data_IF_577285455136
#
_entry.id   IF_577285455136
#
_cell.length_a   1.000
_cell.length_b   1.000
_cell.length_c   1.000
_cell.angle_alpha   90.00
_cell.angle_beta   90.00
_cell.angle_gamma   90.00
#
_symmetry.space_group_name_H-M   'P 1'
#
loop_
_entity.id
_entity.type
_entity.pdbx_description
1 polymer ?
#
# COMPACT_ATOMS: atom_id res chain seq x y z
N UNK A 1 14.03 -0.50 15.57
CA UNK A 1 12.60 -0.45 16.21
C UNK A 1 11.79 -0.39 15.65
N UNK A 2 11.47 -0.18 14.03
CA UNK A 2 10.44 -0.36 13.41
C UNK A 2 10.16 -2.32 13.24
N UNK A 3 10.65 -2.80 12.93
CA UNK A 3 11.14 -4.48 12.51
C UNK A 3 10.30 -4.73 13.88
N UNK A 4 11.27 -4.53 15.15
CA UNK A 4 10.74 -4.96 16.46
C UNK A 4 9.35 -5.16 16.80
N UNK A 5 8.79 -3.47 16.74
CA UNK A 5 7.90 -3.50 16.82
C UNK A 5 6.63 -4.45 16.00
N UNK A 6 6.84 -4.46 14.02
CA UNK A 6 6.02 -5.47 13.58
C UNK A 6 5.72 -6.98 13.95
N UNK A 7 7.38 -7.44 14.64
CA UNK A 7 6.84 -8.44 15.35
C UNK A 7 5.98 -9.02 16.77
N UNK A 8 6.10 -8.13 17.41
CA UNK A 8 5.40 -8.33 18.03
C UNK A 8 3.91 -8.18 18.19
N UNK A 9 3.71 -6.94 17.75
CA UNK A 9 2.23 -7.16 16.62
C UNK A 9 1.71 -8.35 16.43
N UNK A 10 2.38 -9.52 15.14
CA UNK A 10 2.27 -10.03 14.64
C UNK A 10 2.29 -11.43 16.27
N UNK A 11 3.38 -11.70 16.78
CA UNK A 11 3.16 -12.60 18.08
C UNK A 11 1.26 -12.07 18.64
N UNK A 12 1.34 -10.90 18.99
CA UNK A 12 0.35 -10.68 19.73
C UNK A 12 -1.16 -11.15 18.66
N UNK A 13 -1.42 -10.37 17.63
CA UNK A 13 -2.07 -11.15 16.93
C UNK A 13 -2.56 -12.75 16.17
N UNK A 14 -1.50 -13.39 16.00
CA UNK A 14 -1.79 -15.20 16.37
C UNK A 14 -2.08 -15.43 17.79
N UNK A 15 -1.65 -14.94 19.08
CA UNK A 15 -1.53 -15.10 20.13
C UNK A 15 -3.30 -15.19 20.39
N UNK A 16 -4.12 -13.52 20.47
CA UNK A 16 -5.69 -13.71 20.55
C UNK A 16 -6.13 -13.24 19.62
N UNK A 17 -6.33 -13.33 18.77
CA UNK A 17 -6.81 -13.75 17.14
C UNK A 17 -7.18 -12.59 17.08
N UNK A 18 -8.10 -12.33 15.97
CA UNK A 18 -8.06 -11.10 15.05
C UNK A 18 -9.41 -10.06 15.62
N UNK A 19 -9.95 -10.51 16.35
CA UNK A 19 -11.75 -10.00 16.73
C UNK A 19 -10.75 -9.17 17.91
N UNK A 20 -10.17 -9.85 18.84
CA UNK A 20 -9.39 -9.14 20.32
C UNK A 20 -8.64 -8.11 19.59
N UNK A 21 -7.55 -8.96 18.93
CA UNK A 21 -6.67 -7.52 18.70
C UNK A 21 -7.23 -6.52 18.08
N UNK A 22 -8.01 -6.30 17.42
CA UNK A 22 -8.51 -5.28 16.50
C UNK A 22 -9.10 -4.70 17.58
N UNK A 23 -9.97 -4.96 18.78
CA UNK A 23 -10.44 -4.25 20.05
C UNK A 23 -9.70 -3.56 20.63
N UNK A 24 -8.81 -4.55 20.69
CA UNK A 24 -6.86 -3.84 21.63
C UNK A 24 -6.30 -2.22 20.33
N UNK A 25 -6.23 -2.75 19.52
CA UNK A 25 -5.72 -1.53 18.55
C UNK A 25 -6.35 0.02 18.15
N UNK A 26 -8.27 -0.13 18.80
CA UNK A 26 -9.23 0.49 18.97
C UNK A 26 -8.65 1.48 20.35
N UNK A 27 -8.82 0.46 21.17
CA UNK A 27 -8.39 1.38 22.33
C UNK A 27 -7.71 1.57 22.93
N UNK A 28 -6.33 1.15 22.22
CA UNK A 28 -5.07 2.01 22.32
C UNK A 28 -5.31 3.42 21.23
N UNK A 29 -5.83 3.68 19.88
CA UNK A 29 -6.30 4.54 19.13
C UNK A 29 -6.86 5.65 20.16
N UNK A 30 -8.28 5.05 20.31
CA UNK A 30 -9.54 5.96 20.98
C UNK A 30 -9.24 6.51 22.25
N UNK A 31 -8.85 5.58 23.08
CA UNK A 31 -8.78 5.68 24.67
C UNK A 31 -10.22 4.93 24.71
N UNK A 32 -11.16 4.56 24.22
CA UNK A 32 -12.13 3.85 24.51
C UNK A 32 -12.51 2.46 23.54
N UNK A 33 -13.49 1.33 24.22
CA UNK A 33 -13.90 0.08 24.10
C UNK A 33 -14.64 0.45 23.01
N UNK A 34 -14.61 -0.77 21.68
CA UNK A 34 -15.33 -0.16 20.48
C UNK A 34 -16.56 -0.89 20.89
N UNK A 35 -18.13 -0.29 20.38
CA UNK A 35 -18.88 -1.51 20.56
C UNK A 35 -19.42 -1.65 19.06
N UNK A 36 -18.83 -3.05 18.76
CA UNK A 36 -18.88 -3.94 17.75
C UNK A 36 -19.83 -4.38 17.33
N UNK A 37 -20.89 -4.82 18.55
CA UNK A 37 -21.80 -5.36 18.15
C UNK A 37 -23.30 -4.52 17.78
N UNK A 38 -23.26 -3.06 17.99
CA UNK A 38 -23.97 -1.85 17.76
C UNK A 38 -23.04 -0.86 17.72
N UNK A 39 -22.36 -0.43 15.90
CA UNK A 39 -21.75 0.95 15.84
C UNK A 39 -22.07 1.52 15.63
N UNK A 40 -21.97 2.66 16.18
CA UNK A 40 -22.93 4.34 16.03
C UNK A 40 -21.69 4.77 15.23
N UNK A 41 -20.11 4.92 15.55
CA UNK A 41 -19.61 5.81 15.48
C UNK A 41 -18.60 5.27 14.01
N UNK A 42 -18.37 6.08 13.40
CA UNK A 42 -17.83 6.07 12.12
C UNK A 42 -16.78 4.91 12.34
N UNK A 43 -15.45 5.08 13.27
CA UNK A 43 -14.52 4.68 13.48
C UNK A 43 -14.81 3.06 13.86
N UNK A 44 -16.15 2.96 14.78
CA UNK A 44 -16.85 1.49 15.00
C UNK A 44 -17.09 0.89 13.59
N UNK A 45 -17.66 1.57 12.96
CA UNK A 45 -18.16 0.83 11.74
C UNK A 45 -17.30 0.51 10.75
N UNK A 46 -16.00 1.16 10.57
CA UNK A 46 -15.02 0.73 10.10
C UNK A 46 -13.94 -0.34 10.54
N UNK A 47 -14.07 -0.54 11.83
CA UNK A 47 -13.56 -1.68 12.29
C UNK A 47 -14.51 -3.05 12.36
N UNK A 48 -15.89 -2.58 12.74
CA UNK A 48 -16.77 -3.72 12.76
C UNK A 48 -16.46 -4.21 11.14
N UNK A 49 -16.24 -3.55 9.95
CA UNK A 49 -16.21 -3.96 8.67
C UNK A 49 -15.07 -4.88 8.61
N UNK A 50 -13.90 -4.57 9.36
CA UNK A 50 -12.77 -5.29 9.46
C UNK A 50 -12.87 -6.57 10.07
N UNK A 51 -13.39 -6.77 11.05
CA UNK A 51 -14.10 -7.89 11.83
C UNK A 51 -15.14 -9.11 10.95
N UNK A 52 -15.57 -8.37 10.74
CA UNK A 52 -17.21 -9.09 9.99
C UNK A 52 -17.40 -9.07 8.65
N UNK A 53 -16.81 -8.45 7.33
CA UNK A 53 -17.16 -8.11 6.82
C UNK A 53 -16.20 -8.56 5.18
N UNK A 54 -14.64 -8.71 5.57
CA UNK A 54 -13.41 -9.38 5.55
C UNK A 54 -13.83 -9.86 4.32
N UNK A 55 -14.67 -11.03 4.01
CA UNK A 55 -14.31 -11.99 3.17
C UNK A 55 -14.78 -11.47 1.79
N UNK A 56 -16.33 -10.55 2.60
CA UNK A 56 -16.97 -10.22 1.46
C UNK A 56 -16.05 -9.26 0.81
N UNK A 57 -15.23 -8.62 1.29
CA UNK A 57 -14.56 -7.18 0.55
C UNK A 57 -13.18 -7.31 0.31
N UNK A 58 -12.74 -8.68 0.67
CA UNK A 58 -11.07 -8.56 0.72
C UNK A 58 -10.68 -8.74 -1.23
N UNK A 59 -11.22 -9.30 -2.67
CA UNK A 59 -11.18 -8.76 -3.68
C UNK A 59 -11.28 -7.67 -3.92
N UNK A 60 -12.63 -7.15 -3.58
CA UNK A 60 -12.37 -5.41 -4.07
C UNK A 60 -11.30 -4.70 -3.41
N UNK A 61 -11.07 -4.54 -2.35
CA UNK A 61 -9.95 -4.03 -1.16
C UNK A 61 -8.05 -4.52 -1.82
N UNK A 62 -8.38 -5.70 -2.49
CA UNK A 62 -7.23 -6.11 -3.02
C UNK A 62 -6.79 -5.21 -4.35
N UNK A 63 -7.81 -4.94 -5.34
CA UNK A 63 -8.10 -4.77 -6.71
C UNK A 63 -8.02 -3.12 -6.01
N UNK A 64 -8.08 -2.27 -5.01
CA UNK A 64 -8.67 -0.86 -4.41
C UNK A 64 -7.18 -0.71 -4.23
N UNK A 65 -6.29 -1.12 -3.42
CA UNK A 65 -5.50 -0.78 -2.20
C UNK A 65 -4.15 -0.98 -3.43
N UNK A 66 -3.83 -1.78 -4.51
CA UNK A 66 -2.42 -2.13 -5.20
C UNK A 66 -2.99 -0.57 -6.38
N UNK A 67 -1.74 0.31 -6.63
CA UNK A 67 -2.07 1.30 -7.02
C UNK A 67 -1.77 1.35 -8.92
N UNK A 68 -1.62 0.22 -9.43
CA UNK A 68 -1.95 -0.41 -10.66
C UNK A 68 -3.16 -1.32 -10.69
N UNK A 69 -3.50 -1.97 -10.45
CA UNK A 69 -4.89 -2.70 -10.57
C UNK A 69 -6.20 -1.32 -9.78
N UNK A 70 -6.38 -0.34 -9.10
CA UNK A 70 -7.05 0.29 -9.29
C UNK A 70 -7.43 0.72 -10.25
N UNK A 71 -6.30 1.07 -10.99
CA UNK A 71 -6.78 1.71 -12.36
C UNK A 71 -7.69 1.14 -13.32
N UNK A 72 -7.64 -0.27 -13.51
CA UNK A 72 -8.88 -0.70 -14.02
C UNK A 72 -9.61 -0.91 -13.57
N UNK A 73 -10.04 -1.32 -12.11
CA UNK A 73 -11.45 -0.53 -11.66
C UNK A 73 -12.19 0.66 -11.75
N UNK A 74 -11.21 1.82 -11.95
CA UNK A 74 -11.37 3.45 -12.20
C UNK A 74 -12.14 3.50 -13.57
N UNK A 75 -11.13 2.63 -14.50
CA UNK A 75 -11.42 2.64 -15.80
C UNK A 75 -13.27 2.32 -15.78
N UNK A 76 -13.27 0.78 -15.72
CA UNK A 76 -14.93 0.18 -15.34
C UNK A 76 -15.94 1.02 -14.46
N UNK A 77 -15.16 2.08 -13.91
CA UNK A 77 -16.42 3.14 -13.23
C UNK A 77 -16.58 4.16 -14.22
N UNK A 78 -15.95 4.35 -14.96
CA UNK A 78 -15.85 5.51 -16.06
C UNK A 78 -15.08 6.49 -15.66
N UNK A 79 -14.31 6.50 -14.58
CA UNK A 79 -13.22 7.46 -14.11
C UNK A 79 -11.75 7.32 -14.62
N UNK A 80 -11.49 7.32 -16.06
CA UNK A 80 -10.28 6.88 -16.41
C UNK A 80 -10.20 8.32 -16.55
N UNK A 81 -10.53 9.74 -17.01
CA UNK A 81 -10.39 11.07 -16.95
C UNK A 81 -9.45 11.31 -15.48
N UNK A 82 -9.77 10.67 -14.10
CA UNK A 82 -9.01 11.12 -13.19
C UNK A 82 -7.86 10.66 -12.73
N UNK A 83 -7.55 9.51 -13.73
CA UNK A 83 -6.37 9.04 -13.28
C UNK A 83 -4.93 10.19 -14.07
N UNK A 84 -4.06 9.73 -13.00
CA UNK A 84 -2.21 10.32 -13.53
C UNK A 84 -1.72 9.20 -14.72
N UNK A 85 -0.81 9.97 -15.43
CA UNK A 85 -0.26 9.84 -16.53
C UNK A 85 0.44 8.81 -15.99
N UNK A 86 0.62 7.25 -16.67
CA UNK A 86 0.97 6.55 -16.29
C UNK A 86 2.15 6.31 -17.75
N UNK A 87 3.79 6.37 -17.03
CA UNK A 87 4.63 6.20 -17.83
C UNK A 87 5.20 4.82 -18.16
N UNK A 88 4.86 3.87 -17.37
CA UNK A 88 5.29 2.29 -17.17
C UNK A 88 5.14 1.63 -16.13
N UNK A 89 5.03 0.39 -16.13
CA UNK A 89 4.67 -0.70 -14.98
C UNK A 89 6.24 -1.90 -14.92
N UNK A 90 6.67 -2.02 -14.22
CA UNK A 90 8.02 -2.78 -14.29
C UNK A 90 7.97 -4.17 -12.80
N UNK A 91 7.95 -5.10 -13.61
CA UNK A 91 8.55 -6.25 -12.56
C UNK A 91 9.87 -6.43 -11.53
N UNK A 92 10.46 -5.58 -12.47
CA UNK A 92 11.90 -4.73 -11.29
C UNK A 92 12.42 -3.49 -12.02
N UNK A 93 13.75 -2.78 -10.89
CA UNK A 93 13.58 -1.96 -11.70
C UNK A 93 14.85 -1.39 -12.62
N UNK A 94 15.40 -2.90 -13.12
CA UNK A 94 16.32 -3.09 -14.03
C UNK A 94 15.79 -3.01 -15.58
N UNK A 95 14.25 -2.70 -15.35
CA UNK A 95 13.23 -2.88 -16.74
C UNK A 95 13.02 -1.44 -17.47
N UNK A 96 13.74 -0.29 -16.06
CA UNK A 96 13.14 1.19 -16.28
C UNK A 96 14.29 1.42 -17.09
N UNK A 97 13.80 2.15 -18.32
CA UNK A 97 14.45 2.72 -19.45
C UNK A 97 14.43 4.49 -18.95
N UNK A 98 15.39 4.92 -18.28
CA UNK A 98 14.82 6.43 -17.83
C UNK A 98 15.18 7.37 -18.88
N UNK A 99 15.68 7.17 -20.24
CA UNK A 99 16.14 7.71 -21.53
C UNK A 99 14.88 8.28 -21.75
N UNK A 100 13.46 7.21 -21.88
CA UNK A 100 12.20 7.64 -22.15
C UNK A 100 11.45 8.03 -21.39
N UNK A 101 11.90 8.88 -20.38
CA UNK A 101 10.92 8.88 -19.27
C UNK A 101 11.47 10.22 -19.49
N UNK A 102 10.05 11.28 -18.93
CA UNK A 102 10.11 12.77 -18.67
C UNK A 102 11.26 13.48 -17.67
N UNK A 103 11.46 14.56 -17.77
CA UNK A 103 12.47 15.05 -16.65
C UNK A 103 12.19 14.82 -15.50
N UNK A 104 10.87 15.04 -14.81
CA UNK A 104 10.26 14.47 -13.80
C UNK A 104 9.62 13.71 -13.83
N UNK A 105 9.62 12.44 -12.59
CA UNK A 105 8.51 11.92 -12.52
C UNK A 105 8.78 11.36 -11.41
N UNK A 106 7.45 10.14 -10.52
CA UNK A 106 7.65 9.66 -9.79
C UNK A 106 7.02 7.87 -9.88
N UNK A 107 8.11 7.62 -8.92
CA UNK A 107 8.47 5.86 -8.98
C UNK A 107 7.44 5.58 -7.55
N UNK A 108 6.87 4.69 -7.95
CA UNK A 108 5.56 3.97 -6.45
C UNK A 108 6.07 1.87 -6.60
N UNK A 109 5.93 1.88 -5.54
CA UNK A 109 5.77 0.49 -5.12
C UNK A 109 4.12 0.33 -5.09
N UNK A 110 3.59 -0.65 -6.34
CA UNK A 110 2.43 -0.76 -6.31
C UNK A 110 1.59 -1.02 -4.70
N UNK A 111 1.88 -2.02 -4.08
CA UNK A 111 1.52 -2.09 -2.97
C UNK A 111 2.39 -1.76 -1.54
N UNK A 112 2.78 -0.73 -1.18
CA UNK A 112 3.39 0.48 -0.68
C UNK A 112 2.40 1.06 0.02
N UNK A 113 3.13 1.85 1.16
CA UNK A 113 2.38 3.12 1.70
C UNK A 113 4.05 3.71 1.85
N UNK A 114 3.82 4.95 1.65
CA UNK A 114 5.49 5.92 1.35
C UNK A 114 6.45 5.04 0.71
N UNK A 115 6.65 3.96 0.27
CA UNK A 115 7.41 3.78 -0.30
C UNK A 115 7.36 4.34 -2.44
N UNK A 116 7.67 5.71 -1.95
CA UNK A 116 7.66 6.64 -3.24
C UNK A 116 8.87 7.25 -3.61
N UNK A 117 9.11 7.43 -4.86
CA UNK A 117 10.59 8.09 -4.98
C UNK A 117 10.23 9.31 -5.99
N UNK A 118 10.29 10.71 -5.33
CA UNK A 118 10.09 11.70 -6.43
C UNK A 118 11.33 12.03 -7.42
N UNK A 119 11.33 11.87 -8.39
CA UNK A 119 12.50 12.46 -9.51
C UNK A 119 12.01 14.01 -10.21
N UNK A 120 12.69 15.18 -9.50
CA UNK A 120 12.28 16.49 -9.77
C UNK A 120 13.19 16.72 -11.29
N UNK A 121 14.56 15.99 -11.37
CA UNK A 121 15.30 16.35 -12.27
C UNK A 121 16.27 15.06 -12.57
N UNK A 122 15.66 14.55 -13.98
CA UNK A 122 16.09 13.29 -13.97
C UNK A 122 17.60 13.11 -14.51
N UNK A 123 18.38 14.45 -14.96
CA UNK A 123 19.45 14.71 -15.32
C UNK A 123 20.73 15.32 -14.11
N UNK A 124 19.86 14.74 -12.87
CA UNK A 124 20.81 15.00 -12.01
C UNK A 124 20.08 13.60 -10.75
N UNK A 125 19.62 12.75 -11.35
CA UNK A 125 19.47 11.73 -10.17
C UNK A 125 20.69 10.60 -10.61
N UNK A 126 20.86 9.87 -9.76
CA UNK A 126 21.87 8.56 -9.59
C UNK A 126 20.64 7.58 -9.68
N UNK A 127 20.93 6.87 -10.83
CA UNK A 127 19.87 5.59 -11.38
C UNK A 127 20.80 4.57 -10.86
N UNK A 128 21.90 4.41 -10.94
CA UNK A 128 22.21 3.20 -10.23
C UNK A 128 21.85 2.78 -8.82
N UNK A 129 21.08 3.87 -7.61
CA UNK A 129 21.26 4.14 -6.25
C UNK A 129 19.53 3.83 -6.06
N UNK A 130 19.38 4.57 -7.65
CA UNK A 130 17.65 4.52 -7.61
C UNK A 130 17.18 2.81 -8.29
N UNK A 131 17.61 2.14 -8.94
CA UNK A 131 17.19 0.66 -9.28
C UNK A 131 17.92 0.00 -7.99
N UNK A 132 18.38 0.11 -7.08
CA UNK A 132 19.27 -0.57 -5.88
C UNK A 132 17.89 -0.61 -4.80
N UNK A 133 17.97 0.99 -4.94
CA UNK A 133 16.41 0.98 -3.90
C UNK A 133 15.21 0.66 -3.77
N UNK A 134 14.79 0.76 -5.22
CA UNK A 134 13.54 0.13 -5.62
C UNK A 134 13.64 -1.11 -5.70
N UNK A 135 14.47 -2.10 -6.44
CA UNK A 135 14.53 -3.68 -6.41
C UNK A 135 14.68 -3.98 -4.36
N UNK A 136 15.54 -3.10 -3.78
CA UNK A 136 15.38 -3.87 -2.51
C UNK A 136 14.12 -3.45 -1.71
N UNK A 137 12.89 -2.47 -2.01
CA UNK A 137 11.97 -2.36 -1.86
C UNK A 137 10.63 -3.23 -1.92
N UNK A 138 10.98 -3.53 -3.49
CA UNK A 138 9.85 -4.30 -4.23
C UNK A 138 10.50 -5.91 -3.56
N UNK A 139 11.54 -6.19 -3.22
CA UNK A 139 12.12 -7.69 -2.44
C UNK A 139 11.43 -7.50 -0.80
N UNK A 140 11.39 -6.27 -0.41
CA UNK A 140 10.87 -6.56 0.68
C UNK A 140 9.09 -6.78 0.76
N UNK A 141 8.55 -6.46 0.16
CA UNK A 141 7.27 -6.25 0.06
C UNK A 141 6.76 -7.76 -0.52
N UNK A 142 7.57 -8.06 -1.67
CA UNK A 142 6.94 -9.62 -2.06
C UNK A 142 7.58 -10.53 -1.03
N UNK A 143 8.44 -10.74 -0.09
CA UNK A 143 8.40 -11.19 0.45
C UNK A 143 8.03 -11.29 2.22
N UNK A 144 7.06 -10.14 1.96
CA UNK A 144 6.14 -10.29 3.17
C UNK A 144 6.82 -9.57 4.30
N UNK A 145 7.91 -8.94 4.01
CA UNK A 145 9.17 -8.59 5.69
C UNK A 145 8.42 -7.00 5.65
N UNK A 146 8.32 -6.11 4.72
CA UNK A 146 7.87 -4.74 4.90
C UNK A 146 6.10 -4.63 5.36
N UNK A 147 5.13 -5.84 5.46
CA UNK A 147 4.48 -5.77 5.90
C UNK A 147 3.78 -5.07 6.80
N UNK A 148 2.71 -3.93 6.65
CA UNK A 148 2.44 -3.43 7.64
C UNK A 148 1.86 -4.03 8.98
N UNK A 149 0.38 -3.52 9.13
CA UNK A 149 -0.22 -4.26 10.72
C UNK A 149 -1.29 -5.83 10.17
N UNK A 150 -0.56 -6.61 11.03
CA UNK A 150 -1.14 -7.94 10.65
C UNK A 150 -2.50 -8.11 10.53
N UNK A 151 -2.91 -6.92 11.25
CA UNK A 151 -4.80 -6.77 10.34
C UNK A 151 -4.87 -6.14 8.57
N UNK A 152 -3.92 -5.78 8.24
CA UNK A 152 -3.85 -5.19 6.27
C UNK A 152 -2.87 -6.30 6.02
N UNK A 153 -2.63 -7.68 6.68
CA UNK A 153 -2.36 -8.45 5.55
C UNK A 153 -2.80 -9.52 4.24
N UNK A 154 -4.13 -8.98 4.61
CA UNK A 154 -4.88 -9.49 3.62
C UNK A 154 -5.55 -8.57 2.52
N UNK A 155 -4.80 -7.19 1.97
CA UNK A 155 -4.59 -6.93 1.55
C UNK A 155 -3.48 -6.97 0.32
N UNK A 156 -2.33 -7.59 1.03
CA UNK A 156 -1.02 -7.78 -0.08
C UNK A 156 -1.41 -9.09 -0.88
N UNK A 157 -0.69 -9.15 -1.90
CA UNK A 157 -0.42 -9.85 -2.55
C UNK A 157 1.37 -9.87 -2.88
N UNK A 158 1.82 -11.17 -3.14
CA UNK A 158 3.35 -11.31 -3.39
C UNK A 158 3.66 -10.77 -4.92
N UNK A 159 2.88 -9.79 -5.64
CA UNK A 159 2.90 -9.49 -6.58
C UNK A 159 3.01 -8.39 -6.74
N UNK A 160 3.67 -7.45 -5.92
CA UNK A 160 4.06 -5.68 -5.90
C UNK A 160 4.69 -5.66 -7.10
N UNK A 161 4.49 -4.47 -8.13
CA UNK A 161 5.18 -3.95 -9.11
C UNK A 161 5.89 -2.86 -8.84
N UNK A 162 6.31 -1.93 -10.02
CA UNK A 162 6.59 -0.85 -9.90
C UNK A 162 6.56 0.08 -10.71
N UNK A 163 5.97 1.75 -10.60
CA UNK A 163 4.92 2.39 -11.31
C UNK A 163 5.99 3.50 -11.39
N UNK A 164 5.39 3.80 -12.91
CA UNK A 164 6.29 5.34 -13.66
C UNK A 164 4.69 6.13 -13.80
N UNK A 165 5.29 7.19 -13.09
CA UNK A 165 3.73 8.04 -13.12
C UNK A 165 4.32 9.58 -13.49
N UNK A 166 3.61 10.15 -14.13
CA UNK A 166 3.80 11.96 -14.10
C UNK A 166 3.94 12.44 -12.97
N UNK A 167 4.83 13.38 -12.54
CA UNK A 167 5.00 14.15 -11.08
C UNK A 167 4.18 15.16 -11.75
N UNK A 168 2.98 15.48 -9.94
CA UNK A 168 2.27 16.59 -10.37
C UNK A 168 2.86 17.31 -9.82
N UNK A 169 2.66 18.51 -10.51
CA UNK A 169 3.05 19.60 -9.01
C UNK A 169 1.75 20.60 -8.56
N UNK A 170 1.38 20.86 -7.31
CA UNK A 170 0.71 22.40 -7.14
C UNK A 170 1.51 23.53 -7.61
N UNK A 171 0.63 24.19 -8.35
CA UNK A 171 1.14 25.38 -8.35
C UNK A 171 1.51 26.57 -7.17
#
# INVERSE_FOLDING_TARGET
MYIRKLVIKRMLYKAIGEKKYLKLMYLRLFKKRPNLDNPQKFSEKLFWLKVYNRKFLKPLIQLCYDKFTVRQYLKEKGCEKYLNELYGVYDNANEIDFNKLSNSFILKITQSWGLNMVIKNKNSADFALIKKTLNLWLNLINKGKAQHSPDEGYVFNDDAKIICEKLIYDK
#
